data_IF_184445099808
#
_entry.id   IF_184445099808
#
_cell.length_a   1.000
_cell.length_b   1.000
_cell.length_c   1.000
_cell.angle_alpha   90.00
_cell.angle_beta   90.00
_cell.angle_gamma   90.00
#
_symmetry.space_group_name_H-M   'P 1'
#
loop_
_entity.id
_entity.type
_entity.pdbx_description
1 polymer ?
#
# COMPACT_ATOMS: atom_id res chain seq x y z
N UNK A 1 -7.37 12.03 3.19
CA UNK A 1 -7.41 11.43 4.61
C UNK A 1 -5.87 10.45 4.97
N UNK A 2 -6.02 10.62 6.17
CA UNK A 2 -4.55 9.60 6.78
C UNK A 2 -4.69 8.22 6.46
N UNK A 3 -3.31 7.53 6.12
CA UNK A 3 -3.37 6.08 5.41
C UNK A 3 -3.75 5.25 6.75
N UNK A 4 -3.40 5.42 8.23
CA UNK A 4 -4.63 4.59 8.67
C UNK A 4 -5.56 4.14 8.74
N UNK A 5 -6.56 6.04 8.84
CA UNK A 5 -7.69 5.72 8.99
C UNK A 5 -8.44 5.13 7.74
N UNK A 6 -8.11 5.44 6.09
CA UNK A 6 -8.10 4.77 5.48
C UNK A 6 -8.23 3.22 5.19
N UNK A 7 -6.86 2.39 5.43
CA UNK A 7 -7.10 1.18 5.93
C UNK A 7 -8.11 0.57 6.84
N UNK A 8 -8.27 1.42 7.83
CA UNK A 8 -9.29 0.82 9.02
C UNK A 8 -10.86 0.61 8.70
N UNK A 9 -10.81 1.45 7.40
CA UNK A 9 -12.55 0.93 7.07
C UNK A 9 -12.60 -0.24 6.42
N UNK A 10 -11.75 -1.04 5.96
CA UNK A 10 -11.93 -2.26 5.45
C UNK A 10 -11.43 -3.72 6.24
N UNK A 11 -11.90 -4.36 5.83
CA UNK A 11 -11.26 -5.44 7.01
C UNK A 11 -10.52 -6.38 5.48
N UNK A 12 -9.54 -7.04 5.88
CA UNK A 12 -8.85 -7.43 5.04
C UNK A 12 -8.97 -8.68 3.73
N UNK A 13 -10.30 -9.47 4.50
CA UNK A 13 -11.09 -9.79 3.20
C UNK A 13 -11.77 -9.47 2.36
N UNK A 14 -12.01 -8.14 2.20
CA UNK A 14 -12.47 -6.92 1.47
C UNK A 14 -11.16 -6.46 0.42
N UNK A 15 -10.41 -6.05 1.28
CA UNK A 15 -8.95 -5.35 0.71
C UNK A 15 -8.43 -6.80 -0.49
N UNK A 16 -8.26 -7.63 0.19
CA UNK A 16 -7.68 -9.32 -0.80
C UNK A 16 -8.25 -9.30 -2.10
N UNK A 17 -9.42 -9.57 -2.55
CA UNK A 17 -9.88 -9.64 -4.00
C UNK A 17 -9.03 -8.36 -4.44
N UNK A 18 -9.46 -6.93 -4.00
CA UNK A 18 -9.30 -5.84 -4.76
C UNK A 18 -7.58 -5.72 -5.05
N UNK A 19 -6.70 -6.22 -4.12
CA UNK A 19 -4.79 -6.38 -4.36
C UNK A 19 -4.85 -7.89 -5.35
N UNK A 20 -5.68 -8.43 -4.69
CA UNK A 20 -5.80 -9.47 -6.45
C UNK A 20 -5.61 -9.14 -7.91
N UNK A 21 -6.85 -8.35 -8.13
CA UNK A 21 -7.16 -7.56 -9.42
C UNK A 21 -6.74 -6.54 -9.78
N UNK A 22 -5.90 -5.53 -8.75
CA UNK A 22 -4.85 -4.94 -9.40
C UNK A 22 -3.71 -5.56 -9.57
N UNK A 23 -3.10 -6.47 -8.96
CA UNK A 23 -2.06 -7.19 -8.79
C UNK A 23 -1.84 -8.40 -9.03
N UNK A 24 -2.38 -8.72 -10.39
CA UNK A 24 -2.73 -10.18 -10.73
C UNK A 24 -1.03 -11.18 -10.19
N UNK A 25 -2.04 -12.50 -9.49
CA UNK A 25 -0.93 -13.33 -9.49
C UNK A 25 -0.47 -12.99 -7.77
N UNK A 26 -1.13 -11.97 -7.31
CA UNK A 26 -0.63 -11.77 -5.78
C UNK A 26 -1.63 -12.99 -4.79
N UNK A 27 -2.77 -13.37 -5.50
CA UNK A 27 -3.72 -14.23 -4.69
C UNK A 27 -2.64 -15.50 -3.26
N UNK A 28 -1.25 -15.97 -4.06
CA UNK A 28 -0.76 -16.80 -3.58
C UNK A 28 -0.13 -15.62 -2.12
N UNK A 29 0.27 -15.06 -1.92
CA UNK A 29 0.81 -14.03 -0.98
C UNK A 29 -0.25 -13.43 0.04
N UNK A 30 -1.29 -13.91 -0.02
CA UNK A 30 -2.14 -13.78 0.97
C UNK A 30 -2.05 -13.21 2.16
N UNK A 31 -1.52 -15.24 2.75
CA UNK A 31 -0.83 -14.93 4.36
C UNK A 31 -0.27 -14.24 4.92
N UNK A 32 0.68 -13.45 3.71
CA UNK A 32 2.20 -12.54 4.37
C UNK A 32 1.71 -10.81 4.05
N UNK A 33 0.65 -10.56 2.92
CA UNK A 33 -0.03 -9.86 3.28
C UNK A 33 -0.64 -9.44 4.49
N UNK A 34 -1.90 -10.53 4.50
CA UNK A 34 -2.94 -10.72 5.95
C UNK A 34 -2.05 -10.28 7.27
N UNK A 35 -0.54 -10.43 7.26
CA UNK A 35 0.44 -10.71 8.75
C UNK A 35 0.87 -9.34 8.10
N UNK A 36 1.18 -8.58 7.20
CA UNK A 36 1.60 -7.23 6.87
C UNK A 36 0.20 -6.31 7.63
N UNK A 37 -0.85 -6.52 6.65
CA UNK A 37 -2.47 -5.70 7.09
C UNK A 37 -2.43 -5.86 9.04
N UNK A 38 -2.28 -7.23 9.49
CA UNK A 38 -2.50 -7.31 10.98
C UNK A 38 -1.84 -6.11 11.94
N UNK A 39 0.08 -6.42 10.98
CA UNK A 39 0.85 -5.95 12.17
C UNK A 39 0.33 -3.97 11.74
N UNK A 40 0.29 -2.87 11.05
CA UNK A 40 -0.26 -1.88 10.14
C UNK A 40 -1.25 -1.69 11.05
N UNK A 41 -2.19 -2.29 11.68
CA UNK A 41 -3.34 -2.07 11.98
C UNK A 41 -3.00 -1.91 13.76
N UNK A 42 -1.84 -2.46 14.43
CA UNK A 42 -1.52 -2.95 15.44
C UNK A 42 -0.47 -1.33 15.71
N UNK A 43 -0.20 -0.62 15.01
CA UNK A 43 0.70 0.34 14.94
C UNK A 43 -0.04 1.51 15.07
N UNK A 44 0.71 2.70 16.17
CA UNK A 44 0.59 4.04 15.98
C UNK A 44 1.31 4.51 15.48
N UNK A 45 0.50 5.56 14.47
CA UNK A 45 1.19 6.36 12.96
C UNK A 45 2.04 7.72 13.84
N UNK A 46 2.71 7.49 13.29
CA UNK A 46 4.20 8.78 13.46
C UNK A 46 3.71 10.13 12.44
N UNK A 47 3.23 11.15 13.15
CA UNK A 47 3.12 11.90 12.01
C UNK A 47 3.39 12.67 11.06
N UNK A 48 3.79 12.86 9.79
CA UNK A 48 4.35 12.75 8.52
C UNK A 48 3.52 14.71 8.14
N UNK A 49 4.21 14.93 7.48
CA UNK A 49 4.09 16.04 6.35
C UNK A 49 4.31 15.89 4.93
N UNK A 50 4.68 14.75 4.97
CA UNK A 50 4.66 13.96 3.12
C UNK A 50 3.32 13.65 3.12
N UNK A 51 2.99 13.38 1.95
CA UNK A 51 2.09 12.80 0.97
C UNK A 51 1.93 11.44 0.69
N UNK A 52 0.96 10.72 0.48
CA UNK A 52 0.97 9.56 -0.46
C UNK A 52 0.04 10.06 -1.80
N UNK A 53 0.79 10.64 -2.76
CA UNK A 53 0.02 11.39 -4.00
C UNK A 53 0.04 10.29 -5.14
N UNK A 54 -1.47 9.66 -5.05
CA UNK A 54 -1.60 9.19 -6.70
C UNK A 54 -2.12 10.18 -7.31
N UNK A 55 -1.31 10.10 -8.90
CA UNK A 55 -1.16 10.62 -10.06
C UNK A 55 -1.32 9.30 -11.17
N UNK A 56 -1.61 10.00 -12.28
CA UNK A 56 -1.44 9.23 -13.61
C UNK A 56 0.23 9.40 -13.83
N UNK A 57 1.02 8.28 -13.89
CA UNK A 57 2.20 8.15 -14.03
C UNK A 57 2.44 7.34 -15.71
N UNK A 58 3.34 7.84 -16.43
CA UNK A 58 4.04 7.30 -17.73
C UNK A 58 4.66 5.68 -17.39
N UNK A 59 4.49 4.92 -17.75
CA UNK A 59 4.96 3.44 -18.23
C UNK A 59 6.94 3.90 -18.62
N UNK A 60 7.41 3.73 -18.47
CA UNK A 60 8.85 3.75 -18.87
C UNK A 60 8.89 2.90 -19.88
N UNK A 61 8.48 1.95 -19.68
CA UNK A 61 8.17 0.83 -21.03
C UNK A 61 7.36 0.54 -22.01
N UNK A 62 6.39 1.75 -22.11
CA UNK A 62 5.10 1.43 -22.83
C UNK A 62 4.88 3.04 -23.43
N UNK A 63 3.43 3.14 -24.00
CA UNK A 63 3.03 4.42 -24.52
C UNK A 63 1.73 4.35 -23.16
N UNK A 64 1.94 3.34 -22.24
CA UNK A 64 0.68 3.31 -21.56
C UNK A 64 0.83 4.28 -20.26
N UNK A 65 0.13 4.69 -19.65
CA UNK A 65 -0.12 5.28 -18.63
C UNK A 65 -0.73 4.49 -17.30
N UNK A 66 -0.25 4.63 -15.95
CA UNK A 66 -0.93 4.02 -14.59
C UNK A 66 -0.81 4.92 -13.83
N UNK A 67 -2.04 4.41 -12.84
CA UNK A 67 -3.07 5.41 -11.75
C UNK A 67 -1.57 4.49 -10.57
N UNK A 68 -0.47 5.74 -9.77
CA UNK A 68 -0.29 4.90 -8.84
C UNK A 68 0.26 6.58 -7.93
N UNK A 69 1.38 5.57 -7.18
CA UNK A 69 2.07 7.25 -6.27
C UNK A 69 3.69 6.48 -6.55
N UNK A 70 4.22 7.32 -6.10
CA UNK A 70 5.84 7.17 -6.07
C UNK A 70 6.36 6.48 -5.29
N UNK A 71 7.31 5.23 -5.50
CA UNK A 71 7.64 4.67 -4.38
C UNK A 71 8.69 5.37 -3.45
N UNK A 72 8.68 6.51 -3.35
CA UNK A 72 9.69 7.37 -2.50
C UNK A 72 8.38 7.79 -1.37
N UNK A 73 7.28 7.64 -1.95
CA UNK A 73 6.06 8.10 -0.84
C UNK A 73 5.99 6.69 0.24
N UNK A 74 6.12 5.60 0.15
CA UNK A 74 6.41 4.36 0.72
C UNK A 74 8.11 4.11 1.32
N UNK A 75 8.79 4.69 0.98
CA UNK A 75 10.26 4.28 1.70
C UNK A 75 10.66 5.42 2.86
N UNK A 76 9.75 4.74 4.05
CA UNK A 76 10.12 5.14 5.44
C UNK A 76 9.36 4.14 6.35
N UNK A 77 9.38 4.27 7.45
CA UNK A 77 9.01 3.14 8.51
C UNK A 77 7.49 3.14 8.51
N UNK A 78 6.78 2.13 8.61
CA UNK A 78 5.48 1.60 8.66
C UNK A 78 4.45 3.11 9.19
N UNK A 79 5.09 3.18 10.52
CA UNK A 79 4.48 4.20 11.44
C UNK A 79 4.07 5.71 10.76
N UNK A 80 5.45 5.76 10.21
CA UNK A 80 5.74 7.17 8.79
C UNK A 80 4.41 6.70 8.32
N UNK A 81 4.14 6.04 7.34
CA UNK A 81 3.63 5.68 6.63
C UNK A 81 2.00 6.06 6.51
N UNK A 82 1.66 5.26 7.75
CA UNK A 82 0.45 5.74 8.40
C UNK A 82 -0.40 6.79 8.92
N UNK A 83 0.95 7.92 8.96
CA UNK A 83 0.77 8.94 9.31
C UNK A 83 0.31 10.07 8.03
N UNK A 84 0.86 9.85 7.01
CA UNK A 84 0.87 10.49 5.70
C UNK A 84 -0.67 10.62 5.48
N UNK A 85 -0.64 11.74 4.64
CA UNK A 85 -2.32 12.06 3.74
C UNK A 85 -1.91 11.09 2.41
N UNK A 86 -3.48 10.32 2.31
CA UNK A 86 -3.74 9.64 0.78
C UNK A 86 -4.36 10.98 0.21
N UNK A 87 -3.90 11.52 -1.06
CA UNK A 87 -4.13 12.36 -1.56
C UNK A 87 -4.17 11.91 -3.26
N UNK A 88 -5.26 12.35 -3.61
CA UNK A 88 -5.99 12.24 -5.35
C UNK A 88 -5.39 13.20 -5.99
N UNK A 89 -5.13 13.27 -7.36
CA UNK A 89 -4.89 14.23 -8.01
C UNK A 89 -6.39 14.34 -9.11
N UNK A 90 -6.28 15.54 -9.77
CA UNK A 90 -7.21 15.34 -10.72
C UNK A 90 -6.86 14.30 -11.92
N UNK A 91 -8.25 13.59 -12.01
CA UNK A 91 -8.22 12.82 -13.04
C UNK A 91 -7.68 10.97 -12.60
N UNK A 92 -7.02 11.07 -11.13
CA UNK A 92 -7.15 9.42 -10.98
C UNK A 92 -8.52 8.81 -10.66
N UNK A 93 -8.75 7.98 -10.99
CA UNK A 93 -10.22 7.57 -11.04
C UNK A 93 -10.14 6.44 -10.18
N UNK A 94 -9.34 6.06 -9.26
CA UNK A 94 -9.06 5.20 -8.42
C UNK A 94 -10.09 5.34 -6.78
N UNK A 95 -10.67 4.41 -6.42
CA UNK A 95 -12.19 4.35 -5.21
C UNK A 95 -11.08 4.18 -4.14
N UNK A 96 -11.55 4.33 -2.81
CA UNK A 96 -10.96 4.24 -1.67
C UNK A 96 -10.14 2.90 -1.08
N UNK A 97 -10.97 2.00 -2.07
CA UNK A 97 -10.55 0.64 -1.17
C UNK A 97 -9.28 0.14 -2.21
N UNK A 98 -9.34 0.68 -3.43
CA UNK A 98 -8.26 0.72 -4.58
C UNK A 98 -7.27 1.13 -3.65
N UNK A 99 -6.81 2.52 -3.25
CA UNK A 99 -6.36 3.55 -2.72
C UNK A 99 -5.76 2.43 -1.40
N UNK A 100 -6.90 1.97 -0.68
CA UNK A 100 -6.47 1.28 0.43
C UNK A 100 -5.37 0.07 0.15
N UNK A 101 -5.49 -0.67 -0.58
CA UNK A 101 -5.09 -1.98 -1.49
C UNK A 101 -3.85 -1.49 -2.23
N UNK A 102 -3.51 -0.62 -2.58
CA UNK A 102 -2.64 -0.35 -3.48
C UNK A 102 -1.25 0.44 -2.28
N UNK A 103 -1.98 0.93 -1.39
CA UNK A 103 -1.49 1.62 -0.13
C UNK A 103 -0.45 0.13 0.88
N UNK A 104 -1.43 -1.00 1.09
CA UNK A 104 -1.31 -2.18 1.84
C UNK A 104 -0.12 -2.84 1.15
N UNK A 105 0.02 -3.32 -0.50
CA UNK A 105 0.99 -3.82 -0.81
C UNK A 105 2.17 -3.10 -1.51
N UNK A 106 2.35 -1.42 -1.27
CA UNK A 106 3.80 -0.77 -1.44
C UNK A 106 4.10 -0.37 -0.07
N UNK A 107 3.00 -0.26 1.52
CA UNK A 107 3.94 -0.11 2.40
C UNK A 107 4.46 -1.95 2.98
N UNK A 108 3.69 -2.90 2.48
CA UNK A 108 4.55 -4.14 2.46
C UNK A 108 5.86 -4.45 1.46
N UNK A 109 5.90 -3.93 0.48
CA UNK A 109 6.74 -3.91 -0.26
C UNK A 109 8.04 -3.65 -0.39
N UNK A 110 8.01 -1.56 -0.17
CA UNK A 110 8.91 -0.47 -0.06
C UNK A 110 9.09 -0.11 1.47
N UNK A 111 7.96 -0.55 2.01
CA UNK A 111 8.01 0.50 3.44
C UNK A 111 9.40 -0.62 4.38
N UNK A 112 9.81 0.40 5.06
CA UNK A 112 10.99 -0.03 6.27
C UNK A 112 9.94 -0.91 7.25
N UNK A 113 9.81 -2.05 7.11
CA UNK A 113 9.02 -3.18 8.07
C UNK A 113 9.49 -3.27 9.14
N UNK A 114 9.03 -3.76 10.50
CA UNK A 114 9.21 -4.40 11.72
C UNK A 114 9.74 -5.76 11.60
N UNK A 115 10.66 -5.87 12.33
CA UNK A 115 11.36 -7.29 12.49
C UNK A 115 10.58 -8.52 12.35
N UNK A 116 9.03 -8.74 12.96
CA UNK A 116 8.40 -9.19 12.93
C UNK A 116 7.61 -9.68 11.57
N UNK A 117 7.72 -9.12 10.80
CA UNK A 117 7.75 -9.36 9.30
C UNK A 117 8.43 -9.33 8.42
N UNK A 118 9.69 -10.24 8.71
CA UNK A 118 11.13 -10.29 8.16
C UNK A 118 10.69 -11.58 7.21
N UNK A 119 9.82 -12.47 7.42
CA UNK A 119 9.84 -13.98 6.94
C UNK A 119 8.79 -13.63 6.28
N UNK A 120 7.59 -13.09 6.19
CA UNK A 120 6.44 -12.43 5.60
C UNK A 120 6.99 -11.65 4.38
N UNK A 121 7.86 -10.71 4.51
CA UNK A 121 8.88 -10.09 3.34
C UNK A 121 9.30 -11.31 2.73
N UNK A 122 10.04 -11.72 2.90
CA UNK A 122 10.78 -12.66 2.08
C UNK A 122 10.36 -13.62 1.39
N UNK A 123 8.76 -14.19 1.57
CA UNK A 123 8.23 -14.43 0.72
C UNK A 123 7.08 -13.40 -0.36
N UNK A 124 7.06 -11.87 -0.42
CA UNK A 124 6.77 -11.57 -1.16
C UNK A 124 7.89 -11.25 -2.25
N UNK A 125 9.19 -11.12 -1.52
CA UNK A 125 10.07 -10.57 -2.59
C UNK A 125 10.82 -11.60 -3.08
N UNK A 126 10.37 -12.93 -3.18
CA UNK A 126 10.28 -14.11 -4.06
C UNK A 126 9.45 -14.43 -4.97
N UNK A 127 8.72 -13.32 -5.67
CA UNK A 127 7.63 -13.47 -6.74
C UNK A 127 8.37 -12.95 -7.86
#
# INVERSE_FOLDING_TARGET
MKLQQLLQRYQFDDLMPVVADMFPGTGKFRASLEQGYNILMSLQPVASKKNIRYRIMPDPNSDASFMGAEDAAFDTTWEVCLGKEVVKEKGVDLTDIELAANCLVNVCLIGRHPKNFDEAYRALSKA
#
